data_IF_946267153681
#
_entry.id   IF_946267153681
#
_cell.length_a   1.000
_cell.length_b   1.000
_cell.length_c   1.000
_cell.angle_alpha   90.00
_cell.angle_beta   90.00
_cell.angle_gamma   90.00
#
_symmetry.space_group_name_H-M   'P 1'
#
loop_
_entity.id
_entity.type
_entity.pdbx_description
1 polymer ?
#
# COMPACT_ATOMS: atom_id res chain seq x y z
N UNK A 1 -27.35 12.71 31.20
CA UNK A 1 -26.12 13.57 31.47
C UNK A 1 -26.23 14.79 31.71
N UNK A 2 -25.93 15.10 32.49
CA UNK A 2 -25.70 16.85 32.54
C UNK A 2 -24.20 17.17 31.10
N UNK A 3 -24.89 18.02 30.42
CA UNK A 3 -24.07 18.94 29.34
C UNK A 3 -23.45 19.93 30.51
N UNK A 4 -21.83 19.74 30.72
CA UNK A 4 -21.54 20.45 31.87
C UNK A 4 -21.17 22.11 30.87
N UNK A 5 -21.32 23.29 31.37
CA UNK A 5 -21.02 24.58 30.91
C UNK A 5 -19.78 24.92 31.64
N UNK A 6 -18.95 25.68 31.44
CA UNK A 6 -17.75 26.08 31.90
C UNK A 6 -18.00 27.68 31.71
N UNK A 7 -18.03 28.31 33.01
CA UNK A 7 -17.82 30.02 32.65
C UNK A 7 -17.05 30.47 33.45
N UNK A 8 -16.00 29.54 34.21
CA UNK A 8 -14.96 29.97 34.98
C UNK A 8 -13.80 29.03 34.55
N UNK A 9 -12.58 29.62 35.32
CA UNK A 9 -11.81 28.71 35.34
C UNK A 9 -11.52 27.00 36.73
N UNK A 10 -12.65 27.74 37.72
CA UNK A 10 -12.99 26.90 38.84
C UNK A 10 -14.03 25.77 38.87
N UNK A 11 -14.64 25.94 37.14
CA UNK A 11 -15.59 24.85 37.12
C UNK A 11 -14.59 23.72 36.37
N UNK A 12 -13.32 23.69 36.15
CA UNK A 12 -12.09 22.67 35.51
C UNK A 12 -12.11 21.96 36.78
N UNK A 13 -12.73 22.51 38.46
CA UNK A 13 -12.11 21.46 39.18
C UNK A 13 -13.31 20.45 39.43
N UNK A 14 -14.48 20.60 38.83
CA UNK A 14 -15.55 19.64 39.00
C UNK A 14 -15.32 18.52 38.21
N UNK A 15 -14.19 18.90 37.05
CA UNK A 15 -13.39 17.43 36.14
C UNK A 15 -12.78 16.65 37.21
N UNK A 16 -13.46 15.21 36.62
CA UNK A 16 -12.51 14.21 37.61
C UNK A 16 -11.09 14.05 36.79
N UNK A 17 -10.08 13.48 37.49
CA UNK A 17 -8.93 13.66 37.69
C UNK A 17 -8.41 13.04 36.12
N UNK A 18 -8.65 11.95 35.74
CA UNK A 18 -8.74 10.86 34.74
C UNK A 18 -9.40 11.87 33.26
N UNK A 19 -10.07 12.49 33.97
CA UNK A 19 -10.76 13.29 32.61
C UNK A 19 -10.20 14.45 32.31
N UNK A 20 -9.92 15.25 33.15
CA UNK A 20 -9.20 16.83 33.12
C UNK A 20 -7.93 16.80 32.06
N UNK A 21 -7.17 15.95 31.68
CA UNK A 21 -6.19 15.87 29.87
C UNK A 21 -7.46 16.04 28.85
N UNK A 22 -8.65 14.81 28.85
CA UNK A 22 -9.08 15.63 27.81
C UNK A 22 -9.80 16.48 28.14
N UNK A 23 -10.59 16.84 28.81
CA UNK A 23 -10.94 17.83 28.80
C UNK A 23 -10.32 19.62 28.13
N UNK A 24 -9.57 19.34 28.99
CA UNK A 24 -8.01 20.09 28.51
C UNK A 24 -7.76 20.57 27.28
N UNK A 25 -7.80 19.33 26.57
CA UNK A 25 -7.50 19.09 24.79
C UNK A 25 -8.56 19.54 24.41
N UNK A 26 -9.69 19.10 24.33
CA UNK A 26 -10.81 19.72 23.89
C UNK A 26 -11.08 21.33 24.09
N UNK A 27 -10.78 22.06 25.30
CA UNK A 27 -11.24 22.97 25.71
C UNK A 27 -10.00 24.26 24.74
N UNK A 28 -8.45 23.34 24.39
CA UNK A 28 -7.43 24.21 23.33
C UNK A 28 -8.54 23.78 21.77
N UNK A 29 -8.81 22.71 21.56
CA UNK A 29 -9.53 22.41 20.12
C UNK A 29 -10.76 23.47 19.73
N UNK A 30 -11.24 23.87 20.67
CA UNK A 30 -12.86 24.53 20.59
C UNK A 30 -11.90 26.39 20.75
N UNK A 31 -10.83 26.52 21.55
CA UNK A 31 -9.86 27.77 20.92
C UNK A 31 -8.93 28.00 19.97
N UNK A 32 -8.79 27.39 19.35
CA UNK A 32 -8.20 27.13 18.17
C UNK A 32 -9.33 27.42 17.23
N UNK A 33 -10.21 25.98 17.02
CA UNK A 33 -11.82 26.93 15.81
C UNK A 33 -12.10 27.70 16.23
N UNK A 34 -12.59 28.62 17.63
CA UNK A 34 -12.74 29.73 17.54
C UNK A 34 -11.90 31.16 17.43
N UNK A 35 -10.50 30.76 17.34
CA UNK A 35 -10.00 31.57 16.46
C UNK A 35 -9.70 31.89 14.94
N UNK A 36 -10.00 30.76 14.32
CA UNK A 36 -9.91 30.88 13.38
C UNK A 36 -11.35 30.82 12.85
N UNK A 37 -12.40 30.73 13.34
CA UNK A 37 -13.63 31.38 12.93
C UNK A 37 -13.42 33.01 12.74
N UNK A 38 -13.00 32.95 14.14
CA UNK A 38 -13.12 35.01 13.92
C UNK A 38 -11.91 35.63 12.85
N UNK A 39 -10.74 34.84 12.18
CA UNK A 39 -10.18 35.56 11.48
C UNK A 39 -10.60 35.23 9.93
N UNK A 40 -11.46 34.35 9.71
CA UNK A 40 -12.31 33.90 8.68
C UNK A 40 -13.41 35.12 8.38
N UNK A 41 -14.02 35.24 9.61
CA UNK A 41 -15.16 36.26 9.27
C UNK A 41 -14.56 37.65 9.23
N UNK A 42 -13.55 38.10 9.79
CA UNK A 42 -12.75 39.40 9.82
C UNK A 42 -12.50 39.46 8.36
N UNK A 43 -11.38 38.46 7.01
CA UNK A 43 -11.70 38.32 6.15
C UNK A 43 -12.91 38.33 5.37
N UNK A 44 -14.22 38.33 6.06
CA UNK A 44 -15.39 38.61 5.49
C UNK A 44 -16.03 39.52 5.44
N UNK A 45 -14.92 40.81 6.27
CA UNK A 45 -15.32 42.00 6.66
C UNK A 45 -16.36 41.97 7.75
N UNK A 46 -16.66 40.89 8.46
CA UNK A 46 -17.12 41.00 9.86
C UNK A 46 -16.65 41.25 11.04
N UNK A 47 -17.44 42.51 11.59
CA UNK A 47 -16.82 42.62 12.76
C UNK A 47 -16.42 41.76 13.70
N UNK A 48 -15.68 41.56 14.28
CA UNK A 48 -15.21 40.30 15.50
C UNK A 48 -16.54 40.65 16.60
N UNK A 49 -16.68 41.82 16.87
CA UNK A 49 -17.46 42.12 18.08
C UNK A 49 -18.70 41.69 17.63
N UNK A 50 -19.34 41.43 16.92
CA UNK A 50 -20.47 41.01 16.74
C UNK A 50 -20.47 39.15 16.25
N UNK A 51 -19.32 38.83 16.28
CA UNK A 51 -19.74 37.15 15.95
C UNK A 51 -20.10 36.43 17.94
N UNK A 52 -20.72 35.81 17.29
CA UNK A 52 -21.62 34.97 18.79
C UNK A 52 -20.89 33.68 18.47
N UNK A 53 -19.82 33.69 19.46
CA UNK A 53 -18.87 32.25 19.44
C UNK A 53 -19.81 31.83 21.08
N UNK A 54 -19.91 30.16 20.16
CA UNK A 54 -20.70 29.60 21.20
C UNK A 54 -20.32 29.08 22.21
N UNK A 55 -20.67 28.73 23.50
CA UNK A 55 -19.74 28.98 24.65
C UNK A 55 -19.21 27.03 24.82
N UNK A 56 -17.91 27.18 25.43
CA UNK A 56 -17.40 25.69 25.34
C UNK A 56 -17.97 25.35 25.89
N UNK A 57 -19.07 23.62 25.80
CA UNK A 57 -19.58 22.98 26.09
C UNK A 57 -18.78 21.47 26.11
N UNK A 58 -17.94 21.03 27.47
CA UNK A 58 -17.59 19.45 27.57
C UNK A 58 -18.90 18.99 27.99
N UNK A 59 -18.52 17.56 27.77
CA UNK A 59 -19.08 16.29 27.61
C UNK A 59 -18.16 15.28 28.08
N UNK A 60 -17.89 14.52 29.72
CA UNK A 60 -17.08 13.74 29.99
C UNK A 60 -16.85 12.79 28.52
N UNK A 61 -15.76 12.58 27.90
CA UNK A 61 -15.35 11.41 27.42
C UNK A 61 -15.40 10.21 28.28
N UNK A 62 -17.11 9.62 28.35
CA UNK A 62 -17.40 8.72 28.98
C UNK A 62 -15.85 7.90 27.56
N UNK A 63 -15.02 7.05 28.56
CA UNK A 63 -14.56 6.21 27.81
C UNK A 63 -15.70 5.28 27.51
N UNK A 64 -16.52 5.38 26.15
CA UNK A 64 -17.37 4.53 26.08
C UNK A 64 -17.11 2.81 26.56
N UNK A 65 -18.01 2.67 27.78
CA UNK A 65 -17.45 1.72 27.88
C UNK A 65 -17.46 0.22 26.85
N UNK A 66 -17.03 0.29 26.20
CA UNK A 66 -16.49 -1.06 24.32
C UNK A 66 -16.89 -2.23 25.36
N UNK A 67 -16.53 -2.66 26.78
CA UNK A 67 -16.85 -3.46 27.30
C UNK A 67 -18.55 -3.97 27.40
N UNK A 68 -19.17 -3.00 26.89
CA UNK A 68 -20.78 -3.69 26.75
C UNK A 68 -21.53 -4.15 25.74
N UNK A 69 -20.76 -4.05 24.59
CA UNK A 69 -21.14 -5.25 23.19
C UNK A 69 -19.89 -5.45 22.57
N UNK A 70 -18.75 -5.55 22.68
CA UNK A 70 -17.51 -6.24 22.11
C UNK A 70 -17.86 -7.61 21.59
N UNK A 71 -18.08 -8.15 20.25
CA UNK A 71 -18.69 -9.56 20.46
C UNK A 71 -16.83 -9.66 19.47
N UNK A 72 -16.64 -11.30 18.97
CA UNK A 72 -15.46 -11.53 18.18
C UNK A 72 -15.89 -10.69 16.74
N UNK A 73 -16.77 -11.02 16.19
CA UNK A 73 -17.45 -10.23 15.35
C UNK A 73 -17.10 -8.83 15.10
N UNK A 74 -17.10 -8.13 15.98
CA UNK A 74 -16.73 -6.91 16.69
C UNK A 74 -15.64 -6.02 15.57
N UNK A 75 -15.97 -5.77 14.61
CA UNK A 75 -15.27 -4.54 13.93
C UNK A 75 -13.79 -3.97 14.31
N UNK A 76 -12.92 -4.23 13.87
CA UNK A 76 -11.39 -3.18 15.05
C UNK A 76 -11.81 -1.75 14.41
N UNK A 77 -12.21 -1.50 13.83
CA UNK A 77 -12.66 0.22 13.71
C UNK A 77 -13.42 0.78 15.15
N UNK A 78 -14.24 -0.16 15.58
CA UNK A 78 -15.42 -0.68 16.68
C UNK A 78 -14.71 -0.34 18.06
N UNK A 79 -13.43 -1.33 18.18
CA UNK A 79 -12.49 -0.87 19.13
C UNK A 79 -12.02 -0.25 20.07
N UNK A 80 -12.00 0.81 19.73
CA UNK A 80 -11.85 2.17 20.55
C UNK A 80 -10.66 2.24 20.35
N UNK A 81 -9.73 1.35 19.79
CA UNK A 81 -8.24 1.78 19.54
C UNK A 81 -7.67 2.90 18.80
N UNK A 82 -6.25 3.16 18.55
CA UNK A 82 -6.17 4.71 18.09
C UNK A 82 -6.73 4.19 16.47
N UNK A 83 -6.91 5.22 15.55
CA UNK A 83 -7.01 5.27 14.26
C UNK A 83 -5.33 4.65 13.09
N UNK A 84 -4.38 5.05 13.68
CA UNK A 84 -3.31 5.11 12.62
C UNK A 84 -3.27 2.99 13.29
N UNK A 85 -3.60 2.66 14.26
CA UNK A 85 -3.53 1.28 14.38
C UNK A 85 -4.29 0.08 13.98
N UNK A 86 -5.80 0.76 13.44
CA UNK A 86 -6.93 0.38 13.11
C UNK A 86 -6.49 0.44 11.56
N UNK A 87 -5.58 1.46 10.76
CA UNK A 87 -5.66 1.80 9.73
C UNK A 87 -4.56 0.34 9.24
N UNK A 88 -3.41 0.32 9.95
CA UNK A 88 -2.82 -0.77 9.26
C UNK A 88 -2.88 -2.20 10.27
N UNK A 89 -3.96 -2.27 10.88
CA UNK A 89 -4.55 -3.61 11.15
C UNK A 89 -5.21 -3.65 9.35
N UNK A 90 -6.00 -2.64 8.89
CA UNK A 90 -6.76 -2.86 7.75
C UNK A 90 -6.08 -3.17 6.54
N UNK A 91 -4.93 -2.36 6.56
CA UNK A 91 -3.61 -2.52 6.04
C UNK A 91 -2.82 -4.10 5.28
N UNK A 92 -2.91 -4.65 6.45
CA UNK A 92 -2.62 -6.42 6.47
C UNK A 92 -3.97 -7.35 7.02
N UNK A 93 -5.20 -6.38 6.38
CA UNK A 93 -6.25 -7.61 6.40
C UNK A 93 -6.54 -8.09 7.87
N UNK A 94 -6.51 -7.63 9.18
CA UNK A 94 -7.12 -7.84 10.16
C UNK A 94 -8.50 -6.71 10.33
N UNK A 95 -9.63 -7.57 10.40
CA UNK A 95 -11.31 -6.35 10.21
C UNK A 95 -11.57 -6.44 11.32
N UNK A 96 -11.84 -7.57 12.09
CA UNK A 96 -12.38 -7.85 13.39
C UNK A 96 -11.53 -8.64 14.39
N UNK A 97 -12.04 -8.58 15.51
CA UNK A 97 -11.38 -9.12 16.68
C UNK A 97 -10.86 -10.12 16.68
N UNK A 98 -11.37 -11.29 16.19
CA UNK A 98 -11.47 -12.58 15.92
C UNK A 98 -10.15 -13.05 15.26
N UNK A 99 -10.00 -12.04 13.95
CA UNK A 99 -8.98 -11.66 12.86
C UNK A 99 -7.47 -11.69 13.71
N UNK A 100 -7.88 -11.01 15.19
CA UNK A 100 -6.22 -11.09 15.85
C UNK A 100 -6.06 -12.01 16.49
N UNK A 101 -6.61 -12.96 16.37
CA UNK A 101 -6.32 -14.02 17.24
C UNK A 101 -5.59 -14.70 16.46
N UNK A 102 -5.68 -14.78 14.80
CA UNK A 102 -5.05 -15.60 14.00
C UNK A 102 -3.44 -14.81 13.71
N UNK A 103 -3.18 -13.59 14.10
CA UNK A 103 -2.19 -12.90 14.01
C UNK A 103 -1.34 -13.28 15.26
N UNK A 104 0.08 -12.94 15.56
CA UNK A 104 1.12 -13.10 16.88
C UNK A 104 1.42 -11.68 17.18
N UNK A 105 1.63 -12.07 18.75
CA UNK A 105 1.69 -10.17 19.26
C UNK A 105 2.76 -9.83 18.67
N UNK A 106 4.11 -10.26 18.28
CA UNK A 106 4.98 -10.39 18.02
C UNK A 106 5.00 -9.24 16.64
N UNK A 107 4.06 -10.00 15.73
CA UNK A 107 3.44 -9.31 14.42
C UNK A 107 3.31 -7.90 14.27
N UNK A 108 2.05 -7.55 15.72
CA UNK A 108 1.46 -6.66 15.73
C UNK A 108 2.97 -5.51 16.35
N UNK A 109 3.80 -5.71 17.23
CA UNK A 109 4.60 -5.57 17.36
C UNK A 109 5.82 -4.56 16.75
N UNK A 110 6.07 -5.33 15.57
CA UNK A 110 6.70 -4.73 14.66
C UNK A 110 6.23 -3.60 13.55
N UNK A 111 4.71 -3.63 13.66
CA UNK A 111 4.07 -2.19 12.81
C UNK A 111 4.28 -0.95 13.15
N UNK A 112 4.90 -0.21 12.71
CA UNK A 112 5.27 1.25 12.99
C UNK A 112 4.02 2.00 14.06
N UNK A 113 2.77 1.50 13.94
CA UNK A 113 1.88 1.98 14.40
C UNK A 113 0.98 1.66 15.11
N UNK A 114 1.82 0.13 15.75
CA UNK A 114 1.29 -0.39 16.96
C UNK A 114 1.74 -0.64 18.30
N UNK A 115 1.92 0.16 19.51
CA UNK A 115 2.65 -0.32 20.27
C UNK A 115 2.32 -0.82 21.38
N UNK A 116 3.21 -1.07 22.09
CA UNK A 116 3.00 -2.13 23.43
C UNK A 116 1.38 -1.58 23.85
N UNK A 117 1.62 -0.46 24.34
CA UNK A 117 -0.06 -0.37 24.85
C UNK A 117 -1.31 -0.73 23.96
N UNK A 118 -1.13 -0.48 22.87
CA UNK A 118 -2.81 -1.35 21.91
C UNK A 118 -2.87 -2.55 21.57
N UNK A 119 -1.21 -3.23 21.61
CA UNK A 119 -1.22 -4.81 21.90
C UNK A 119 -1.55 -5.38 23.33
N UNK A 120 -1.40 -4.62 24.30
CA UNK A 120 -2.05 -4.96 25.60
C UNK A 120 -3.65 -4.74 25.55
N UNK A 121 -4.17 -3.48 25.01
CA UNK A 121 -5.48 -3.23 25.10
C UNK A 121 -6.04 -4.38 23.89
N UNK A 122 -5.72 -5.02 23.18
CA UNK A 122 -6.28 -6.17 21.96
C UNK A 122 -6.12 -7.40 22.93
N UNK A 123 -5.26 -8.08 23.96
CA UNK A 123 -5.13 -9.12 24.56
C UNK A 123 -5.76 -9.24 25.52
N UNK A 124 -6.25 -7.89 26.24
CA UNK A 124 -7.70 -8.24 26.94
C UNK A 124 -9.16 -8.00 26.66
N UNK A 125 -9.17 -7.17 25.48
CA UNK A 125 -10.08 -7.60 24.23
C UNK A 125 -10.42 -9.27 24.07
N UNK A 126 -9.12 -9.77 23.69
CA UNK A 126 -9.25 -10.83 23.15
C UNK A 126 -9.65 -11.99 24.70
N UNK A 127 -8.77 -11.46 25.74
CA UNK A 127 -9.19 -12.41 26.74
C UNK A 127 -10.93 -12.39 27.23
N UNK A 128 -11.01 -11.29 26.84
CA UNK A 128 -12.31 -10.98 27.57
C UNK A 128 -13.30 -12.38 26.98
N UNK A 129 -13.08 -13.25 25.83
CA UNK A 129 -13.57 -13.82 24.51
C UNK A 129 -13.44 -14.97 25.16
N UNK A 130 -12.16 -15.37 25.65
CA UNK A 130 -11.20 -16.98 25.70
C UNK A 130 -10.72 -16.59 24.24
N UNK A 131 -10.12 -15.81 23.61
CA UNK A 131 -9.38 -15.75 22.54
C UNK A 131 -8.14 -15.34 23.07
N UNK A 132 -6.95 -15.66 21.99
CA UNK A 132 -6.06 -15.56 22.41
C UNK A 132 -4.49 -15.35 21.34
N UNK A 133 -3.68 -14.36 21.68
CA UNK A 133 -2.87 -14.13 19.89
C UNK A 133 -2.10 -15.68 20.20
N UNK A 134 -1.77 -15.73 18.47
CA UNK A 134 -1.10 -16.52 17.75
C UNK A 134 0.38 -16.61 18.79
N UNK A 135 0.13 -18.04 18.68
CA UNK A 135 2.08 -18.32 19.02
C UNK A 135 3.15 -18.14 18.06
N UNK A 136 4.35 -17.22 18.36
CA UNK A 136 5.04 -16.47 17.24
C UNK A 136 6.22 -17.08 16.18
N UNK A 137 5.82 -18.85 15.87
CA UNK A 137 6.46 -19.36 15.54
C UNK A 137 6.46 -19.26 14.26
N UNK A 138 6.20 -18.60 13.26
CA UNK A 138 6.06 -18.15 11.90
C UNK A 138 6.54 -16.75 11.20
N UNK A 139 7.60 -16.78 10.30
CA UNK A 139 7.55 -15.70 9.34
C UNK A 139 6.17 -14.86 9.34
N UNK A 140 6.54 -13.34 9.59
CA UNK A 140 5.17 -12.25 9.28
C UNK A 140 4.53 -12.06 8.32
N UNK A 141 4.59 -12.58 7.10
CA UNK A 141 3.92 -12.40 5.43
C UNK A 141 3.50 -13.39 5.62
N UNK A 142 3.85 -14.75 6.18
CA UNK A 142 3.16 -15.86 5.83
C UNK A 142 1.41 -16.08 6.33
N UNK A 143 1.28 -15.30 7.46
CA UNK A 143 0.15 -14.94 8.18
C UNK A 143 -0.67 -14.12 7.96
N UNK A 144 -0.31 -13.29 7.58
CA UNK A 144 -1.66 -12.20 7.07
C UNK A 144 -2.20 -12.62 5.67
N UNK A 145 -1.28 -13.38 5.19
CA UNK A 145 -1.99 -14.07 4.21
C UNK A 145 -2.80 -15.41 4.05
N UNK A 146 -2.69 -15.95 5.83
CA UNK A 146 -3.30 -16.88 6.21
C UNK A 146 -4.94 -16.45 6.91
N UNK A 147 -4.72 -15.17 7.41
CA UNK A 147 -6.04 -14.62 8.01
C UNK A 147 -6.84 -13.69 6.66
N UNK A 148 -6.30 -13.59 5.69
CA UNK A 148 -6.80 -12.99 4.12
C UNK A 148 -7.51 -14.51 3.75
N UNK A 149 -6.47 -15.29 3.84
CA UNK A 149 -7.52 -16.84 3.49
C UNK A 149 -8.13 -17.48 4.25
N UNK A 150 -8.03 -17.28 5.62
CA UNK A 150 -9.49 -17.54 6.83
C UNK A 150 -10.79 -16.99 6.63
N UNK A 151 -10.49 -15.52 6.05
CA UNK A 151 -11.85 -15.02 5.72
C UNK A 151 -12.07 -15.20 4.45
N UNK A 152 -11.39 -15.90 3.49
CA UNK A 152 -12.06 -15.94 1.74
C UNK A 152 -12.01 -17.78 2.06
N UNK A 153 -11.46 -18.86 2.91
CA UNK A 153 -12.06 -20.04 3.09
C UNK A 153 -13.69 -19.78 3.43
N UNK A 154 -14.03 -18.84 4.56
CA UNK A 154 -15.50 -18.89 4.64
C UNK A 154 -16.24 -18.33 3.57
N UNK A 155 -15.51 -17.62 2.37
CA UNK A 155 -16.53 -17.21 1.77
C UNK A 155 -16.07 -18.50 0.58
N UNK A 156 -15.48 -19.17 0.13
CA UNK A 156 -15.36 -20.83 -0.28
C UNK A 156 -16.20 -21.78 -0.57
N UNK A 157 -16.92 -21.83 0.77
CA UNK A 157 -18.13 -22.93 1.58
C UNK A 157 -18.92 -22.03 0.68
N UNK A 158 -19.46 -20.53 0.88
CA UNK A 158 -20.44 -20.43 0.12
C UNK A 158 -20.64 -19.94 -1.28
N UNK A 159 -21.78 -21.49 -1.85
CA UNK A 159 -21.80 -21.64 -3.30
C UNK A 159 -22.19 -19.95 -4.24
N UNK A 160 -21.18 -19.44 -4.52
CA UNK A 160 -21.59 -17.96 -4.71
C UNK A 160 -21.59 -18.45 -5.83
N UNK A 161 -22.46 -17.41 -6.73
CA UNK A 161 -23.31 -17.18 -8.18
C UNK A 161 -22.84 -15.99 -8.50
N UNK A 162 -23.10 -15.25 -10.03
CA UNK A 162 -22.80 -14.11 -10.51
C UNK A 162 -24.19 -13.05 -9.84
N UNK A 163 -25.31 -13.86 -9.55
CA UNK A 163 -26.11 -13.04 -8.83
C UNK A 163 -26.08 -13.05 -7.68
N UNK A 164 -25.24 -13.58 -6.69
CA UNK A 164 -24.77 -13.53 -5.50
C UNK A 164 -24.40 -11.79 -5.21
N UNK A 165 -25.19 -11.41 -4.25
CA UNK A 165 -24.98 -9.82 -3.91
C UNK A 165 -23.43 -9.60 -3.86
N UNK A 166 -22.79 -8.36 -4.36
CA UNK A 166 -21.74 -7.59 -3.84
C UNK A 166 -20.96 -8.09 -2.27
N UNK A 167 -21.93 -7.74 -1.66
CA UNK A 167 -21.57 -7.77 0.18
C UNK A 167 -20.99 -9.45 0.14
N UNK A 168 -22.00 -10.45 -0.50
CA UNK A 168 -21.25 -11.38 0.04
C UNK A 168 -19.60 -12.15 0.27
N UNK A 169 -19.41 -11.48 -1.36
CA UNK A 169 -17.90 -11.89 -1.57
C UNK A 169 -17.01 -11.59 -0.82
N UNK A 170 -16.95 -11.18 0.44
CA UNK A 170 -16.14 -10.57 1.42
C UNK A 170 -15.32 -9.83 1.12
N UNK A 171 -15.62 -8.03 0.44
CA UNK A 171 -14.56 -7.45 0.49
C UNK A 171 -14.86 -6.28 1.78
N UNK A 172 -13.49 -5.64 2.03
CA UNK A 172 -13.83 -4.53 2.85
C UNK A 172 -14.89 -3.27 2.58
N UNK A 173 -15.56 -3.45 3.82
CA UNK A 173 -16.86 -2.28 3.83
C UNK A 173 -16.84 -1.39 2.99
N UNK A 174 -15.59 -0.49 3.05
CA UNK A 174 -15.38 0.40 2.17
C UNK A 174 -15.00 0.17 0.56
N UNK A 175 -14.83 -0.97 0.33
CA UNK A 175 -14.67 -1.57 -1.16
C UNK A 175 -15.97 -1.90 -1.60
N UNK A 176 -16.84 -2.15 -0.91
CA UNK A 176 -18.08 -3.12 -0.98
C UNK A 176 -18.76 -1.69 -0.96
N UNK A 177 -18.95 -0.29 0.00
CA UNK A 177 -19.78 0.88 -0.65
C UNK A 177 -19.31 1.44 -1.53
N UNK A 178 -18.10 1.58 -2.51
CA UNK A 178 -17.91 2.02 -3.67
C UNK A 178 -17.96 1.40 -4.61
N UNK A 179 -18.24 -0.02 -4.48
CA UNK A 179 -18.98 -1.14 -5.69
C UNK A 179 -20.47 -0.57 -5.72
N UNK A 180 -20.87 -0.28 -4.47
CA UNK A 180 -22.47 0.01 -4.70
C UNK A 180 -22.71 1.68 -5.41
N UNK A 181 -21.76 2.25 -4.52
CA UNK A 181 -22.45 4.09 -5.36
C UNK A 181 -22.17 4.20 -6.85
N UNK A 182 -21.25 2.91 -7.40
CA UNK A 182 -21.10 2.71 -8.88
C UNK A 182 -21.98 1.77 -9.76
N UNK A 183 -23.00 1.20 -8.87
CA UNK A 183 -23.93 0.75 -9.72
C UNK A 183 -23.50 -0.96 -9.76
N UNK A 184 -22.53 -1.52 -8.96
CA UNK A 184 -22.17 -2.81 -8.94
C UNK A 184 -22.47 -3.26 -7.45
N UNK A 185 -23.44 -4.24 -7.73
CA UNK A 185 -24.28 -4.62 -6.56
C UNK A 185 -24.40 -6.05 -6.75
N UNK A 186 -24.06 -6.94 -7.33
CA UNK A 186 -23.73 -8.09 -7.93
C UNK A 186 -22.23 -8.50 -8.17
N UNK A 187 -22.05 -9.72 -7.92
CA UNK A 187 -20.59 -10.78 -8.45
C UNK A 187 -20.55 -10.66 -10.02
N UNK A 188 -21.69 -10.96 -10.52
CA UNK A 188 -21.97 -10.94 -12.12
C UNK A 188 -21.60 -9.36 -12.70
N UNK A 189 -22.17 -8.66 -11.95
CA UNK A 189 -22.15 -6.85 -12.32
C UNK A 189 -20.12 -6.36 -12.27
N UNK A 190 -19.74 -7.14 -11.55
CA UNK A 190 -18.60 -7.27 -11.25
C UNK A 190 -17.23 -7.87 -11.78
N UNK A 191 -18.11 -8.79 -12.43
CA UNK A 191 -17.04 -9.60 -13.45
C UNK A 191 -17.40 -9.40 -14.67
N UNK A 192 -18.08 -8.54 -15.30
CA UNK A 192 -18.09 -7.77 -16.40
C UNK A 192 -17.04 -6.78 -16.53
N UNK A 193 -16.63 -6.31 -15.71
CA UNK A 193 -16.09 -5.33 -16.12
C UNK A 193 -14.41 -5.69 -16.47
N UNK A 194 -13.63 -5.03 -17.39
CA UNK A 194 -12.46 -4.94 -17.35
C UNK A 194 -11.57 -4.96 -16.13
N UNK A 195 -10.04 -5.51 -15.76
CA UNK A 195 -9.26 -4.99 -15.34
C UNK A 195 -8.82 -3.56 -15.67
N UNK A 196 -8.84 -2.79 -16.51
CA UNK A 196 -8.61 -1.03 -16.80
C UNK A 196 -9.57 -0.76 -16.36
N UNK A 197 -10.95 -0.80 -16.36
CA UNK A 197 -12.10 0.09 -16.09
C UNK A 197 -12.01 -0.38 -14.39
N UNK A 198 -11.95 -1.47 -13.90
CA UNK A 198 -11.89 -1.69 -12.21
C UNK A 198 -10.57 -0.51 -11.70
N UNK A 199 -10.02 -0.63 -12.42
CA UNK A 199 -8.21 0.25 -12.33
C UNK A 199 -9.05 1.63 -11.90
N UNK A 200 -10.01 2.18 -13.43
CA UNK A 200 -10.14 3.94 -13.58
C UNK A 200 -10.86 4.01 -12.20
N UNK A 201 -11.99 2.98 -11.57
CA UNK A 201 -12.95 3.17 -10.71
C UNK A 201 -12.20 3.16 -9.24
N UNK A 202 -11.24 2.22 -9.26
CA UNK A 202 -11.31 1.83 -7.52
C UNK A 202 -9.64 2.02 -7.32
N UNK A 203 -8.63 2.07 -8.14
CA UNK A 203 -7.17 2.47 -8.01
C UNK A 203 -6.76 0.95 -7.57
N UNK A 204 -5.58 1.24 -7.64
CA UNK A 204 -4.40 -0.40 -7.58
C UNK A 204 -4.92 -1.03 -6.19
N UNK A 205 -5.16 -0.22 -5.03
CA UNK A 205 -5.37 -1.45 -4.02
C UNK A 205 -6.35 -1.56 -3.63
N UNK A 206 -7.26 -1.28 -4.22
CA UNK A 206 -8.83 -1.93 -4.19
C UNK A 206 -8.59 -3.00 -5.08
N UNK A 207 -8.46 -2.84 -6.39
CA UNK A 207 -8.31 -3.99 -7.48
C UNK A 207 -7.65 -4.94 -7.37
N UNK A 208 -6.56 -5.32 -6.35
CA UNK A 208 -5.98 -5.98 -6.04
C UNK A 208 -6.83 -7.01 -4.93
N UNK A 209 -7.63 -6.42 -4.00
CA UNK A 209 -8.40 -6.97 -3.38
C UNK A 209 -9.89 -7.16 -3.97
N UNK A 210 -10.09 -6.95 -4.99
CA UNK A 210 -11.36 -7.65 -5.75
C UNK A 210 -10.93 -9.03 -6.59
N UNK A 211 -9.69 -8.89 -7.02
CA UNK A 211 -9.12 -9.62 -7.69
C UNK A 211 -9.03 -11.38 -7.08
N UNK A 212 -8.15 -10.63 -5.96
CA UNK A 212 -7.55 -11.64 -4.76
C UNK A 212 -8.59 -12.48 -4.39
N UNK A 213 -9.95 -11.29 -4.12
CA UNK A 213 -11.33 -12.17 -3.34
C UNK A 213 -11.85 -12.96 -4.16
N UNK A 214 -12.05 -12.37 -5.43
CA UNK A 214 -12.69 -13.75 -6.51
C UNK A 214 -11.96 -14.50 -6.75
N UNK A 215 -10.34 -14.38 -6.75
CA UNK A 215 -9.45 -15.78 -7.23
C UNK A 215 -9.67 -17.09 -5.87
N UNK A 216 -10.29 -16.76 -4.94
CA UNK A 216 -10.36 -17.39 -3.47
C UNK A 216 -11.68 -18.04 -3.17
N UNK A 217 -12.73 -17.41 -3.79
CA UNK A 217 -14.09 -17.69 -4.38
C UNK A 217 -13.83 -18.84 -5.53
N UNK A 218 -12.90 -18.69 -6.52
CA UNK A 218 -12.55 -19.60 -7.28
C UNK A 218 -13.01 -19.08 -8.68
N UNK A 219 -13.33 -17.93 -8.73
CA UNK A 219 -13.77 -16.90 -9.67
C UNK A 219 -12.87 -16.00 -10.56
N UNK A 220 -13.26 -15.80 -11.65
CA UNK A 220 -11.96 -14.79 -12.21
C UNK A 220 -13.15 -13.71 -13.02
N UNK A 221 -12.43 -12.64 -13.11
CA UNK A 221 -13.51 -11.44 -14.14
C UNK A 221 -13.76 -12.71 -15.59
N UNK A 222 -14.83 -11.73 -16.25
CA UNK A 222 -15.11 -12.49 -17.38
C UNK A 222 -13.88 -12.28 -18.73
N UNK A 223 -13.68 -11.55 -18.68
CA UNK A 223 -12.10 -11.06 -19.70
C UNK A 223 -10.72 -11.08 -18.37
N UNK A 224 -10.42 -12.90 -18.49
CA UNK A 224 -9.36 -13.39 -18.03
C UNK A 224 -8.23 -12.29 -18.62
N UNK A 225 -7.44 -11.38 -17.68
CA UNK A 225 -6.60 -10.57 -17.72
C UNK A 225 -4.65 -11.05 -17.59
N UNK A 226 -4.55 -11.05 -19.03
CA UNK A 226 -3.11 -11.80 -19.17
C UNK A 226 -2.12 -11.21 -18.24
N UNK A 227 -1.38 -12.01 -17.92
CA UNK A 227 -0.28 -11.81 -16.90
C UNK A 227 0.88 -9.72 -16.79
N UNK A 228 0.70 -9.79 -17.92
CA UNK A 228 1.28 -8.51 -18.14
C UNK A 228 0.05 -7.09 -17.64
N UNK A 229 -0.93 -7.67 -18.00
CA UNK A 229 -2.07 -6.40 -17.39
C UNK A 229 -1.85 -6.58 -16.19
N UNK A 230 -2.26 -8.11 -15.67
CA UNK A 230 -2.92 -7.70 -14.25
C UNK A 230 -1.34 -7.20 -13.12
N UNK A 231 -0.01 -7.37 -13.67
CA UNK A 231 1.06 -6.62 -12.93
C UNK A 231 1.10 -5.17 -12.97
N UNK A 232 0.91 -4.60 -14.76
CA UNK A 232 0.38 -3.06 -15.11
C UNK A 232 -0.58 -2.20 -13.93
N UNK A 233 -1.83 -3.30 -13.66
CA UNK A 233 -2.41 -2.94 -12.74
C UNK A 233 -2.34 -3.13 -11.26
N UNK A 234 -1.26 -3.60 -10.75
CA UNK A 234 -0.66 -3.90 -9.67
C UNK A 234 -1.66 -4.96 -8.75
N UNK A 235 -1.72 -5.73 -9.55
CA UNK A 235 -2.62 -7.50 -8.82
C UNK A 235 -1.68 -8.25 -9.08
N UNK A 236 -0.52 -8.58 -9.81
CA UNK A 236 0.87 -9.31 -9.56
C UNK A 236 1.92 -8.79 -9.41
N UNK A 237 2.94 -8.80 -8.23
CA UNK A 237 4.16 -8.88 -8.23
C UNK A 237 5.24 -9.12 -9.20
N UNK A 238 6.58 -8.37 -9.46
CA UNK A 238 6.99 -8.68 -10.31
C UNK A 238 7.81 -10.22 -9.89
N UNK A 239 7.84 -11.05 -8.54
CA UNK A 239 8.46 -12.13 -8.68
C UNK A 239 7.00 -13.15 -8.93
N UNK A 240 6.08 -12.70 -9.08
CA UNK A 240 4.98 -13.80 -9.16
C UNK A 240 4.78 -13.86 -10.76
N UNK A 241 5.18 -12.94 -11.80
CA UNK A 241 5.42 -13.53 -13.01
C UNK A 241 6.22 -14.63 -13.50
N UNK A 242 5.34 -14.86 -14.37
CA UNK A 242 6.49 -16.31 -14.95
C UNK A 242 7.45 -15.17 -16.05
N UNK A 243 8.46 -15.79 -16.35
CA UNK A 243 9.44 -15.19 -17.48
C UNK A 243 8.68 -15.50 -18.85
N UNK A 244 8.62 -14.59 -19.83
CA UNK A 244 8.54 -15.21 -21.67
C UNK A 244 9.42 -15.43 -22.07
N UNK A 245 9.04 -16.31 -22.71
CA UNK A 245 9.16 -17.01 -23.62
C UNK A 245 9.65 -16.77 -24.89
N UNK A 246 10.65 -17.49 -25.71
CA UNK A 246 11.17 -16.36 -26.27
C UNK A 246 10.51 -15.65 -27.70
N UNK A 247 9.24 -16.81 -28.01
CA UNK A 247 8.36 -15.93 -29.04
C UNK A 247 7.54 -15.15 -28.14
N UNK A 248 7.22 -14.93 -27.23
CA UNK A 248 6.72 -13.64 -26.27
C UNK A 248 6.73 -12.77 -26.92
N UNK A 249 5.72 -11.22 -27.02
CA UNK A 249 5.92 -10.09 -27.64
C UNK A 249 7.10 -9.28 -27.19
N UNK A 250 8.03 -8.35 -26.90
CA UNK A 250 8.82 -7.71 -26.31
C UNK A 250 8.14 -6.86 -25.25
N UNK A 251 7.03 -6.25 -25.74
CA UNK A 251 6.32 -5.82 -24.56
C UNK A 251 6.24 -6.59 -23.31
N UNK A 252 5.74 -7.93 -22.92
CA UNK A 252 6.26 -8.62 -22.10
C UNK A 252 7.25 -8.20 -20.75
N UNK A 253 8.48 -7.41 -21.83
CA UNK A 253 9.54 -7.40 -20.90
C UNK A 253 9.48 -6.30 -20.22
N UNK A 254 8.65 -5.24 -20.37
CA UNK A 254 8.05 -4.55 -19.54
C UNK A 254 8.29 -4.31 -18.23
N UNK A 255 7.85 -5.19 -17.32
CA UNK A 255 8.06 -5.60 -16.23
C UNK A 255 9.59 -5.85 -15.48
N UNK A 256 10.53 -6.01 -16.07
CA UNK A 256 11.81 -6.53 -16.30
C UNK A 256 12.86 -5.01 -16.26
N UNK A 257 12.46 -4.94 -17.95
CA UNK A 257 13.12 -4.00 -18.33
C UNK A 257 12.69 -2.20 -18.75
N UNK A 258 11.50 -2.11 -18.26
CA UNK A 258 10.49 -0.94 -17.64
C UNK A 258 10.17 -0.52 -19.24
N UNK A 259 8.95 0.19 -19.47
CA UNK A 259 8.50 0.85 -20.53
C UNK A 259 9.37 1.56 -21.34
N UNK A 260 10.71 2.11 -21.12
CA UNK A 260 11.42 2.98 -22.13
C UNK A 260 12.26 2.17 -22.59
N UNK A 261 12.65 0.93 -22.35
CA UNK A 261 13.52 -0.25 -23.04
C UNK A 261 13.01 -1.05 -24.58
N UNK A 262 11.67 -1.53 -23.68
CA UNK A 262 10.74 -2.14 -24.50
C UNK A 262 10.20 -1.40 -25.28
N UNK A 263 9.82 -0.31 -25.57
CA UNK A 263 9.62 0.49 -26.82
C UNK A 263 10.89 1.46 -27.49
N UNK A 264 12.00 1.24 -26.70
CA UNK A 264 13.16 1.67 -27.59
C UNK A 264 13.41 0.02 -28.31
N UNK A 265 13.29 -1.23 -27.88
CA UNK A 265 13.35 -2.47 -28.52
C UNK A 265 12.52 -2.72 -29.73
N UNK A 266 10.77 -2.09 -29.35
CA UNK A 266 10.17 -1.83 -30.54
C UNK A 266 10.42 -1.03 -31.84
N UNK A 267 10.61 -0.14 -31.27
CA UNK A 267 11.37 0.49 -32.56
C UNK A 267 12.71 0.41 -33.36
N UNK A 268 13.43 -0.28 -32.61
CA UNK A 268 14.63 -0.88 -33.23
C UNK A 268 14.18 -2.29 -34.36
N UNK A 269 13.16 -2.63 -34.47
CA UNK A 269 12.40 -3.87 -34.67
C UNK A 269 12.20 -5.20 -34.59
N UNK A 270 12.64 -5.05 -32.95
CA UNK A 270 12.63 -6.72 -32.19
C UNK A 270 11.22 -6.42 -31.80
N UNK A 271 10.17 -7.46 -32.17
CA UNK A 271 8.52 -7.45 -32.15
C UNK A 271 8.46 -8.77 -30.69
N UNK A 272 9.90 -9.56 -30.85
CA UNK A 272 9.74 -10.83 -29.91
C UNK A 272 11.01 -10.37 -29.04
N UNK A 273 11.03 -12.07 -27.74
CA UNK A 273 12.10 -11.89 -27.14
C UNK A 273 12.91 -12.41 -27.45
N UNK A 274 12.91 -13.16 -28.21
CA UNK A 274 14.41 -13.58 -28.97
C UNK A 274 15.06 -12.30 -29.86
N UNK A 275 14.37 -11.74 -30.77
CA UNK A 275 14.96 -10.72 -31.52
C UNK A 275 15.27 -9.81 -30.75
N UNK A 276 14.88 -9.35 -29.17
CA UNK A 276 15.37 -8.45 -27.95
C UNK A 276 17.11 -9.24 -27.47
N UNK A 277 16.86 -10.39 -27.70
CA UNK A 277 17.82 -11.44 -27.19
C UNK A 277 18.98 -11.07 -28.34
N UNK A 278 18.66 -11.20 -29.43
CA UNK A 278 19.71 -10.90 -30.32
C UNK A 278 20.21 -9.32 -30.28
N UNK A 279 19.37 -8.42 -30.41
CA UNK A 279 19.50 -6.74 -29.97
C UNK A 279 20.75 -6.72 -28.47
N UNK A 280 20.47 -7.99 -27.61
CA UNK A 280 21.24 -7.56 -26.13
C UNK A 280 22.78 -8.16 -27.08
N UNK A 281 22.43 -9.47 -27.75
CA UNK A 281 24.19 -9.71 -28.03
C UNK A 281 24.92 -8.86 -29.42
N UNK A 282 24.15 -7.88 -30.04
CA UNK A 282 25.01 -7.26 -30.70
C UNK A 282 25.15 -5.87 -29.79
N UNK A 283 24.63 -5.59 -29.12
CA UNK A 283 24.53 -4.36 -27.98
C UNK A 283 26.17 -4.81 -27.25
N UNK A 284 26.46 -5.83 -26.56
CA UNK A 284 27.19 -6.38 -25.98
C UNK A 284 28.80 -6.28 -27.13
N UNK A 285 28.47 -6.17 -28.62
CA UNK A 285 29.42 -6.00 -29.46
C UNK A 285 30.24 -4.54 -30.00
N UNK A 286 29.41 -3.84 -29.23
CA UNK A 286 29.30 -2.50 -29.23
C UNK A 286 28.70 -1.64 -30.85
N UNK A 287 27.89 -2.67 -31.08
CA UNK A 287 26.58 -2.16 -31.86
C UNK A 287 25.72 -1.13 -31.48
N UNK A 288 25.71 -1.38 -30.46
CA UNK A 288 24.36 -0.37 -29.30
C UNK A 288 24.03 0.65 -30.17
N UNK A 289 24.95 1.62 -30.62
CA UNK A 289 24.07 2.54 -30.85
C UNK A 289 23.03 2.95 -32.32
N UNK A 290 23.04 1.79 -32.70
CA UNK A 290 21.57 1.94 -33.85
C UNK A 290 20.34 1.89 -33.43
N UNK A 291 20.30 1.16 -32.19
CA UNK A 291 19.41 0.78 -31.10
C UNK A 291 18.62 1.97 -30.53
N UNK A 292 19.20 3.02 -30.33
CA UNK A 292 18.52 4.05 -29.49
C UNK A 292 18.64 3.73 -27.75
N UNK A 293 18.97 2.72 -27.23
CA UNK A 293 18.82 2.04 -26.10
C UNK A 293 20.59 3.21 -25.62
N UNK A 294 19.95 3.39 -24.59
CA UNK A 294 20.73 4.16 -23.68
C UNK A 294 21.57 2.81 -22.91
N UNK A 295 23.11 3.52 -21.92
CA UNK A 295 23.69 2.79 -21.62
C UNK A 295 22.72 2.10 -19.97
N UNK A 296 21.95 2.46 -19.64
CA UNK A 296 21.45 1.78 -18.58
C UNK A 296 20.10 1.16 -18.84
N UNK A 297 19.77 1.18 -20.09
CA UNK A 297 18.92 0.56 -20.81
C UNK A 297 19.75 -1.00 -21.39
N UNK A 298 20.83 -0.79 -22.20
CA UNK A 298 21.27 -2.10 -22.38
C UNK A 298 22.24 -2.87 -21.01
N UNK A 299 22.38 -2.02 -19.99
CA UNK A 299 22.93 -3.17 -18.67
C UNK A 299 21.71 -4.21 -18.37
N UNK A 300 20.59 -3.34 -18.52
CA UNK A 300 19.45 -3.96 -17.87
C UNK A 300 19.11 -5.29 -18.57
N UNK A 301 19.04 -5.08 -20.00
CA UNK A 301 18.69 -5.86 -21.00
C UNK A 301 20.09 -7.13 -21.22
N UNK A 302 20.79 -6.98 -20.82
CA UNK A 302 22.36 -7.92 -20.12
C UNK A 302 21.85 -8.72 -18.99
N UNK A 303 21.33 -7.76 -17.69
CA UNK A 303 21.57 -8.52 -16.64
C UNK A 303 20.20 -9.43 -16.86
N UNK A 304 19.19 -9.17 -17.68
CA UNK A 304 17.45 -9.42 -17.64
C UNK A 304 18.28 -11.37 -18.70
N UNK A 305 19.11 -11.08 -19.22
CA UNK A 305 19.21 -12.55 -20.17
C UNK A 305 20.23 -13.28 -20.00
N UNK A 306 21.17 -12.70 -18.74
CA UNK A 306 22.32 -13.28 -17.97
C UNK A 306 23.34 -13.01 -18.90
N UNK A 307 23.56 -12.50 -19.73
CA UNK A 307 24.53 -12.19 -20.78
C UNK A 307 26.23 -11.35 -19.86
N UNK A 308 26.88 -11.84 -20.43
CA UNK A 308 28.13 -11.20 -19.37
C UNK A 308 28.33 -9.69 -20.06
N UNK A 309 28.78 -9.24 -18.81
CA UNK A 309 28.93 -7.58 -19.03
C UNK A 309 30.03 -7.29 -20.33
N UNK A 310 29.94 -5.95 -20.66
CA UNK A 310 30.74 -5.93 -22.26
C UNK A 310 32.27 -6.10 -21.87
N UNK A 311 33.05 -6.00 -21.92
CA UNK A 311 34.42 -6.18 -21.75
C UNK A 311 34.87 -4.50 -21.99
N UNK A 312 34.98 -3.84 -20.78
CA UNK A 312 35.43 -2.81 -20.22
C UNK A 312 36.69 -1.81 -21.23
N UNK A 313 36.27 -1.70 -22.83
CA UNK A 313 37.25 -0.99 -23.27
C UNK A 313 37.48 0.13 -22.69
N UNK A 314 38.41 0.58 -21.86
CA UNK A 314 38.62 1.60 -21.44
C UNK A 314 39.02 2.51 -22.79
N UNK A 315 38.09 3.71 -22.83
CA UNK A 315 38.14 4.25 -23.67
C UNK A 315 39.63 5.22 -24.21
N UNK A 316 39.49 5.47 -25.52
CA UNK A 316 41.09 5.78 -25.91
C UNK A 316 41.15 6.98 -25.43
N UNK A 317 40.11 8.04 -24.79
CA UNK A 317 40.00 9.22 -24.28
C UNK A 317 40.46 9.23 -22.65
N UNK A 318 40.54 8.16 -21.81
CA UNK A 318 41.20 7.63 -20.43
C UNK A 318 42.73 7.93 -20.74
N UNK A 319 43.31 7.30 -21.34
CA UNK A 319 44.63 7.28 -21.76
C UNK A 319 45.26 8.96 -22.11
N UNK A 320 45.17 9.68 -20.81
CA UNK A 320 45.33 10.86 -20.42
C UNK A 320 46.93 10.70 -20.85
N UNK A 321 47.87 11.13 -21.42
CA UNK A 321 48.87 11.31 -21.73
C UNK A 321 49.74 11.26 -20.49
N UNK A 322 50.45 10.46 -20.40
CA UNK A 322 51.42 10.72 -18.57
C UNK A 322 51.94 11.79 -18.59
N UNK A 323 51.44 12.96 -17.68
CA UNK A 323 52.08 14.03 -17.29
C UNK A 323 53.36 14.11 -17.05
N UNK A 324 54.21 12.92 -16.95
CA UNK A 324 55.43 12.82 -16.98
C UNK A 324 56.20 12.48 -17.89
N UNK A 325 56.88 13.80 -18.86
CA UNK A 325 58.03 14.01 -19.67
C UNK A 325 58.95 12.50 -19.11
N UNK A 326 59.39 11.51 -20.02
CA UNK A 326 60.52 10.50 -19.90
C UNK A 326 61.63 11.33 -19.62
N UNK A 327 62.56 10.77 -18.37
CA UNK A 327 63.85 11.89 -18.44
C UNK A 327 64.51 11.53 -19.84
N UNK A 328 64.92 12.07 -20.36
CA UNK A 328 66.12 12.21 -21.16
C UNK A 328 67.24 11.49 -20.69
N UNK A 329 67.87 10.47 -21.53
CA UNK A 329 68.90 9.68 -21.14
C UNK A 329 69.86 10.96 -21.05
N UNK A 330 71.40 10.76 -20.02
CA UNK A 330 72.08 11.45 -19.71
C UNK A 330 73.32 10.78 -20.99
N UNK A 331 73.73 11.77 -21.91
CA UNK A 331 74.84 11.35 -22.75
C UNK A 331 76.14 11.60 -21.37
N UNK A 332 76.33 10.61 -20.97
CA UNK A 332 78.21 10.28 -20.53
C UNK A 332 78.57 10.52 -21.79
N UNK A 333 79.20 11.67 -22.12
CA UNK A 333 80.27 11.90 -22.81
C UNK A 333 81.55 11.43 -21.79
N UNK A 334 82.22 10.60 -22.36
CA UNK A 334 83.99 10.60 -22.34
C UNK A 334 84.92 11.12 -23.19
N UNK A 335 85.40 12.30 -22.38
CA UNK A 335 86.68 12.06 -23.02
C UNK A 335 87.46 13.69 -22.31
#
# INVERSE_FOLDING_TARGET
MGRSSFESTRDLLSVPPDQLSACLAALHDWILRSKRFIVIAEAAGVDASKLEIEPFAWTPNEKRSVDAAITPDTPIEELGIRRSAVHRMLEINIYRLEDLALASEDELMRMKDVGRTTVEQLREMLGKHGLAFKESDQPWRRDLDRAAVAFRTRAAERKLSDQSPISELGLRPATVNRCLARGIDSVGALRSHTLRDLYVKFGKASIRELVQTLRCVGMTLHSAPGDLAQWEYGVLNLNELKRPGDDAAVEELAPWLGWSVTKALGKSGATTVAAAREVAIEAREGKCRRHGLGAHGQTRLMEYFALPKPPIHRSERDRRPSPFPTPFPEDHAGE
#
